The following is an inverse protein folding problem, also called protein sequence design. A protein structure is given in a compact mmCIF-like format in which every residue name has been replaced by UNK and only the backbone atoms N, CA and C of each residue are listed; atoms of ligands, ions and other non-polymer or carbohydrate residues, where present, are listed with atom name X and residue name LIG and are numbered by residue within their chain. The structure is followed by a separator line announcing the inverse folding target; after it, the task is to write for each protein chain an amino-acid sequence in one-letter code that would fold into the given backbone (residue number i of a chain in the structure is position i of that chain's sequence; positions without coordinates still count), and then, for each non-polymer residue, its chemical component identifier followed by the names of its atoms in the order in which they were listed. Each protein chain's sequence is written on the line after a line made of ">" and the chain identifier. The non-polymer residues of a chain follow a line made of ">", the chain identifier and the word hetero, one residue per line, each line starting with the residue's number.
data_IF_761936832590
#
_entry.id   IF_761936832590
#
_cell.length_a   1.000
_cell.length_b   1.000
_cell.length_c   1.000
_cell.angle_alpha   90.00
_cell.angle_beta   90.00
_cell.angle_gamma   90.00
#
_symmetry.space_group_name_H-M   'P 1'
#
loop_
_entity.id
_entity.type
_entity.pdbx_description
1 polymer ?
#
# COMPACT_ATOMS: atom_id res chain seq x y z
N UNK A 1 -3.86 -23.71 2.09
CA UNK A 1 -2.87 -24.48 1.31
C UNK A 1 -1.64 -23.23 1.82
N UNK A 2 -1.21 -23.18 2.98
CA UNK A 2 0.02 -22.01 3.34
C UNK A 2 1.09 -22.50 2.50
N UNK A 3 1.22 -23.27 1.65
CA UNK A 3 3.08 -23.31 0.86
C UNK A 3 2.81 -22.92 -0.09
N UNK A 4 1.12 -22.79 -0.93
CA UNK A 4 0.98 -22.63 -2.63
C UNK A 4 1.97 -21.33 -2.54
N UNK A 5 1.80 -20.52 -2.32
CA UNK A 5 2.60 -18.75 -2.19
C UNK A 5 4.29 -18.83 -2.32
N UNK A 6 4.79 -19.80 -1.43
CA UNK A 6 6.59 -20.27 -1.42
C UNK A 6 6.80 -21.41 -2.25
N UNK A 7 5.49 -22.52 -2.77
CA UNK A 7 6.24 -23.30 -3.90
C UNK A 7 5.83 -22.57 -5.63
N UNK A 8 5.04 -21.61 -5.25
CA UNK A 8 4.67 -21.10 -6.37
C UNK A 8 6.26 -20.15 -7.17
N UNK A 9 7.57 -20.38 -6.24
CA UNK A 9 8.70 -19.57 -6.48
C UNK A 9 9.36 -20.83 -7.94
N UNK A 10 9.75 -22.26 -7.58
CA UNK A 10 9.59 -22.85 -8.41
C UNK A 10 8.81 -23.29 -9.39
N UNK A 11 7.54 -22.97 -9.54
CA UNK A 11 6.95 -22.99 -10.81
C UNK A 11 6.51 -21.68 -11.62
N UNK A 12 6.98 -20.43 -10.78
CA UNK A 12 7.29 -19.36 -12.17
C UNK A 12 8.80 -19.49 -12.82
N UNK A 13 9.77 -20.05 -12.04
CA UNK A 13 10.84 -20.03 -12.27
C UNK A 13 11.46 -18.44 -12.13
N UNK A 14 11.07 -17.86 -11.05
CA UNK A 14 11.02 -16.62 -11.40
C UNK A 14 12.98 -16.33 -10.64
N UNK A 15 13.67 -15.49 -11.45
CA UNK A 15 15.12 -15.35 -10.78
C UNK A 15 14.86 -14.46 -9.36
N UNK A 16 14.16 -13.47 -9.62
CA UNK A 16 14.15 -12.57 -8.84
C UNK A 16 12.44 -12.48 -7.96
N UNK A 17 12.56 -12.31 -6.40
CA UNK A 17 11.11 -12.03 -6.02
C UNK A 17 11.29 -10.74 -5.00
N UNK A 18 10.48 -9.52 -5.57
CA UNK A 18 10.21 -7.99 -4.55
C UNK A 18 9.10 -8.60 -3.33
N UNK A 19 9.32 -8.21 -2.05
CA UNK A 19 8.11 -8.24 -1.12
C UNK A 19 9.06 -7.72 0.23
N UNK A 20 8.09 -7.88 1.40
CA UNK A 20 8.10 -7.13 2.54
C UNK A 20 9.58 -7.75 3.46
N UNK A 21 10.16 -7.41 4.05
CA UNK A 21 11.23 -7.86 5.00
C UNK A 21 10.64 -8.77 5.74
N UNK A 22 9.41 -8.98 6.06
CA UNK A 22 8.35 -10.36 7.15
C UNK A 22 8.98 -11.74 5.86
N UNK A 23 8.23 -10.77 4.70
CA UNK A 23 7.95 -12.34 3.82
C UNK A 23 9.22 -12.98 3.14
N UNK A 24 10.15 -12.28 2.94
CA UNK A 24 11.22 -12.39 2.60
C UNK A 24 11.74 -13.53 3.53
N UNK A 25 11.86 -13.13 4.81
CA UNK A 25 12.49 -14.21 6.05
C UNK A 25 11.55 -15.19 6.08
N UNK A 26 10.09 -15.38 6.23
CA UNK A 26 9.54 -16.58 5.94
C UNK A 26 9.32 -17.07 4.90
N UNK A 27 9.89 -16.91 3.41
CA UNK A 27 10.76 -17.37 2.51
C UNK A 27 11.89 -18.40 2.52
N UNK A 28 13.08 -16.91 2.75
CA UNK A 28 14.05 -18.17 3.04
C UNK A 28 13.84 -19.13 3.74
N UNK A 29 13.38 -19.29 4.96
CA UNK A 29 13.22 -20.19 6.14
C UNK A 29 12.26 -21.30 5.22
N UNK A 30 11.71 -21.03 4.23
CA UNK A 30 10.68 -21.91 4.15
C UNK A 30 11.97 -23.28 2.37
N UNK A 31 12.81 -21.89 1.83
CA UNK A 31 13.50 -22.50 1.06
C UNK A 31 14.31 -23.26 1.17
N UNK A 32 15.25 -22.75 2.75
CA UNK A 32 16.45 -24.08 3.50
C UNK A 32 15.81 -24.85 3.92
N UNK A 33 14.35 -24.60 4.06
CA UNK A 33 14.23 -26.44 4.34
C UNK A 33 13.44 -27.01 3.82
N UNK A 34 12.66 -26.72 2.75
CA UNK A 34 12.43 -27.61 2.01
C UNK A 34 12.51 -27.22 0.28
N UNK A 35 12.50 -26.09 -0.19
CA UNK A 35 12.65 -26.08 -1.70
C UNK A 35 14.39 -26.52 -2.25
N UNK A 36 15.30 -26.31 -1.00
CA UNK A 36 16.50 -26.62 -0.97
C UNK A 36 16.83 -28.14 -1.46
N UNK A 37 15.81 -28.95 -1.10
CA UNK A 37 15.98 -30.69 -1.29
C UNK A 37 15.33 -31.23 -2.66
N UNK A 38 14.49 -30.38 -3.29
CA UNK A 38 14.06 -30.82 -4.75
C UNK A 38 15.33 -30.53 -5.82
N UNK A 39 15.15 -31.99 -6.69
CA UNK A 39 16.48 -31.91 -7.38
C UNK A 39 16.22 -30.85 -8.58
N UNK A 40 14.95 -30.01 -8.69
CA UNK A 40 15.34 -28.87 -10.21
C UNK A 40 14.87 -27.51 -9.10
N UNK A 41 15.83 -27.43 -8.37
CA UNK A 41 16.25 -26.01 -7.48
C UNK A 41 16.07 -25.10 -8.19
N UNK A 42 15.46 -24.10 -8.59
CA UNK A 42 15.78 -22.99 -9.46
C UNK A 42 16.08 -21.98 -7.97
N UNK A 43 17.04 -21.14 -7.85
CA UNK A 43 17.68 -19.65 -6.83
C UNK A 43 17.52 -19.21 -7.32
N UNK A 44 16.46 -18.40 -6.52
CA UNK A 44 15.37 -17.04 -6.55
C UNK A 44 16.04 -16.27 -5.47
N UNK A 45 16.59 -14.84 -6.14
CA UNK A 45 16.78 -13.83 -5.07
C UNK A 45 15.94 -13.27 -4.82
N UNK A 46 15.77 -13.09 -3.38
CA UNK A 46 15.07 -12.34 -2.45
C UNK A 46 15.42 -10.93 -2.00
N UNK A 47 14.74 -10.19 -2.65
CA UNK A 47 14.90 -8.70 -2.65
C UNK A 47 13.74 -7.54 -1.82
N UNK A 48 14.00 -6.98 -0.75
CA UNK A 48 12.92 -6.28 0.00
C UNK A 48 13.24 -4.78 -0.17
N UNK A 49 11.60 -4.78 0.03
CA UNK A 49 11.08 -2.85 0.08
C UNK A 49 10.54 -2.49 1.48
N UNK A 50 11.06 -1.55 1.58
CA UNK A 50 10.59 -0.63 2.44
C UNK A 50 9.11 -0.49 2.36
N UNK A 51 8.67 -0.61 3.78
CA UNK A 51 6.75 -0.23 4.21
C UNK A 51 6.84 0.92 4.51
N UNK A 52 6.27 1.84 3.90
CA UNK A 52 5.63 2.33 4.34
C UNK A 52 4.95 3.36 5.40
N UNK A 53 5.36 3.93 6.71
CA UNK A 53 4.44 4.00 7.91
C UNK A 53 3.37 4.55 7.63
N UNK A 54 2.49 4.35 8.45
CA UNK A 54 1.25 5.11 9.08
C UNK A 54 0.97 5.98 8.78
N UNK A 55 0.27 6.84 8.60
CA UNK A 55 -0.02 8.36 8.63
C UNK A 55 -0.36 8.48 10.39
N UNK A 56 -0.88 7.82 10.66
CA UNK A 56 -0.37 7.93 12.42
C UNK A 56 0.40 7.11 12.90
N UNK A 57 0.33 7.49 14.47
CA UNK A 57 1.87 7.17 14.86
C UNK A 57 0.86 6.00 16.55
N UNK A 58 1.11 5.36 17.24
CA UNK A 58 1.44 5.13 18.35
C UNK A 58 2.06 5.50 19.47
N UNK A 59 1.25 5.80 20.19
CA UNK A 59 2.20 6.53 21.78
C UNK A 59 2.77 5.58 22.58
N UNK A 60 3.67 5.38 23.66
CA UNK A 60 3.63 4.47 24.11
C UNK A 60 3.27 5.29 25.38
N UNK A 61 2.86 4.58 26.55
CA UNK A 61 1.81 5.05 27.36
C UNK A 61 3.01 5.25 28.27
N UNK A 62 4.20 4.36 29.08
CA UNK A 62 4.87 4.47 29.58
C UNK A 62 5.97 5.39 29.80
N UNK A 63 6.83 5.62 28.29
CA UNK A 63 8.15 6.45 27.83
C UNK A 63 7.42 7.39 27.18
N UNK A 64 6.10 7.88 26.47
CA UNK A 64 5.55 8.59 25.48
C UNK A 64 6.80 8.66 24.06
N UNK A 65 7.41 7.29 24.06
CA UNK A 65 8.02 7.36 22.67
C UNK A 65 6.77 7.03 21.40
N UNK A 66 7.04 7.50 20.65
CA UNK A 66 6.34 7.93 18.92
C UNK A 66 7.33 6.46 18.48
N UNK A 67 6.23 6.04 17.98
CA UNK A 67 6.47 4.48 17.07
C UNK A 67 5.38 4.79 15.82
N UNK A 68 5.92 3.91 14.28
CA UNK A 68 5.27 3.66 13.26
C UNK A 68 4.88 1.98 13.14
N UNK A 69 3.48 1.94 12.77
CA UNK A 69 3.81 0.66 12.18
C UNK A 69 3.06 1.02 10.70
N UNK A 70 4.27 -0.54 10.01
CA UNK A 70 3.71 -0.45 8.54
C UNK A 70 2.21 0.50 8.31
N UNK A 71 1.95 1.08 7.24
CA UNK A 71 0.18 0.92 6.53
C UNK A 71 -0.09 -0.27 5.85
N UNK A 72 -1.13 -0.25 6.45
CA UNK A 72 -2.18 -1.64 5.87
C UNK A 72 -3.25 -1.25 5.32
N UNK A 73 -3.60 -2.18 4.74
CA UNK A 73 -4.82 -2.44 3.81
C UNK A 73 -5.80 -2.60 4.63
N UNK A 74 -7.05 -1.54 4.92
CA UNK A 74 -8.48 -1.75 5.61
C UNK A 74 -9.27 -1.90 4.65
N UNK A 75 -10.63 -2.84 5.78
CA UNK A 75 -11.84 -2.49 4.66
C UNK A 75 -11.91 -1.03 4.99
N UNK A 76 -12.72 -0.55 3.97
CA UNK A 76 -13.68 0.55 4.08
C UNK A 76 -14.72 0.72 5.44
N UNK A 77 -14.74 1.95 5.95
CA UNK A 77 -15.00 2.38 6.98
C UNK A 77 -16.70 2.25 6.66
N UNK A 78 -17.17 2.67 5.58
CA UNK A 78 -18.44 2.62 5.03
C UNK A 78 -18.73 1.06 4.63
N UNK A 79 -18.31 -0.48 4.95
CA UNK A 79 -18.06 -1.39 4.51
C UNK A 79 -18.33 -2.27 5.53
N UNK A 80 -17.96 -1.90 7.10
CA UNK A 80 -17.59 -2.17 8.49
C UNK A 80 -19.12 -1.92 9.35
N UNK A 81 -19.16 -3.67 10.13
CA UNK A 81 -20.33 -3.43 10.98
C UNK A 81 -20.63 -2.16 11.95
N UNK A 82 -19.22 -1.41 12.29
CA UNK A 82 -18.89 -0.45 13.12
C UNK A 82 -18.26 0.51 12.82
N UNK A 83 -18.94 1.27 11.85
CA UNK A 83 -17.50 1.97 10.81
C UNK A 83 -17.06 2.89 11.70
N UNK A 84 -17.28 3.36 13.16
CA UNK A 84 -16.39 4.55 14.02
C UNK A 84 -15.08 3.60 14.24
N UNK A 85 -15.29 2.34 14.59
CA UNK A 85 -13.94 1.73 14.88
C UNK A 85 -13.22 1.40 13.59
N UNK A 86 -13.39 1.69 12.59
CA UNK A 86 -12.70 0.96 11.22
C UNK A 86 -11.67 2.65 10.95
N UNK A 87 -13.19 3.95 11.24
CA UNK A 87 -12.14 5.12 10.38
C UNK A 87 -11.11 5.73 10.89
N UNK A 88 -10.51 5.23 11.95
CA UNK A 88 -9.40 5.38 12.55
C UNK A 88 -8.18 4.82 11.48
N UNK A 89 -8.53 3.36 11.19
CA UNK A 89 -7.30 2.83 10.70
C UNK A 89 -7.96 3.17 9.33
N UNK A 90 -8.63 3.28 8.29
CA UNK A 90 -8.77 4.23 7.59
C UNK A 90 -8.03 5.49 6.70
N UNK A 91 -8.19 6.36 7.89
CA UNK A 91 -7.76 7.96 7.93
C UNK A 91 -6.02 7.49 8.53
N UNK A 92 -5.67 6.23 8.62
CA UNK A 92 -4.33 6.11 9.01
C UNK A 92 -3.46 5.27 7.95
N UNK A 93 -4.16 5.36 6.30
CA UNK A 93 -3.49 4.91 5.42
C UNK A 93 -3.99 5.62 4.00
N UNK A 94 -3.22 5.44 3.27
CA UNK A 94 -3.93 6.40 1.46
C UNK A 94 -3.92 5.40 0.25
N UNK A 95 -5.65 5.05 0.72
CA UNK A 95 -5.89 4.65 -0.78
C UNK A 95 -5.90 4.83 -1.61
N UNK A 96 -5.30 4.47 -2.98
CA UNK A 96 -5.38 5.18 -4.45
C UNK A 96 -6.71 5.36 -5.14
N UNK A 97 -7.95 4.31 -4.66
CA UNK A 97 -9.06 5.08 -4.71
C UNK A 97 -9.75 4.45 -4.27
N UNK A 98 -11.19 5.44 -4.06
CA UNK A 98 -12.11 4.91 -2.81
C UNK A 98 -13.69 4.56 -3.78
N UNK A 99 -14.55 4.30 -2.51
CA UNK A 99 -16.23 4.01 -2.65
C UNK A 99 -16.36 5.57 -3.25
N UNK A 100 -17.06 5.91 -4.11
CA UNK A 100 -17.44 7.20 -4.52
C UNK A 100 -18.39 7.66 -3.55
N UNK A 101 -18.37 8.81 -3.21
CA UNK A 101 -19.02 9.52 -2.13
C UNK A 101 -20.31 10.10 -2.60
N UNK A 102 -21.82 10.24 -2.70
CA UNK A 102 -22.66 11.44 -3.25
C UNK A 102 -22.45 12.83 -3.24
N UNK A 103 -22.46 13.24 -4.66
CA UNK A 103 -22.61 14.68 -4.77
C UNK A 103 -20.81 14.90 -4.93
N UNK A 104 -19.66 13.85 -4.57
CA UNK A 104 -18.37 14.37 -4.55
C UNK A 104 -17.81 13.71 -6.52
N UNK A 105 -17.70 14.47 -6.88
CA UNK A 105 -17.12 13.80 -8.39
C UNK A 105 -15.84 12.63 -7.86
N UNK A 106 -15.65 11.49 -8.48
CA UNK A 106 -14.83 10.78 -8.31
C UNK A 106 -13.63 10.89 -8.92
N UNK A 107 -12.72 10.70 -8.13
CA UNK A 107 -11.00 10.82 -8.82
C UNK A 107 -9.71 10.13 -7.44
N UNK A 108 -8.86 9.55 -8.26
CA UNK A 108 -7.73 8.92 -7.70
C UNK A 108 -7.57 9.61 -6.43
N UNK A 109 -6.75 9.04 -5.38
CA UNK A 109 -6.31 9.85 -3.83
C UNK A 109 -7.72 10.95 -3.52
N UNK A 110 -8.90 10.37 -3.56
CA UNK A 110 -9.74 11.07 -2.71
C UNK A 110 -9.48 11.21 -1.59
N UNK A 111 -9.86 11.85 -0.80
CA UNK A 111 -9.92 12.33 0.86
C UNK A 111 -8.07 12.61 0.93
N UNK A 112 -6.87 12.83 0.12
CA UNK A 112 -5.36 13.19 0.28
C UNK A 112 -5.81 13.97 1.44
N UNK A 113 -6.44 15.12 1.41
CA UNK A 113 -5.95 16.06 1.55
C UNK A 113 -6.01 16.30 3.48
N UNK A 114 -7.43 15.69 3.53
CA UNK A 114 -8.06 15.17 4.81
C UNK A 114 -7.03 14.38 5.67
N UNK A 115 -6.10 13.46 4.78
CA UNK A 115 -5.83 12.28 5.60
C UNK A 115 -4.17 12.76 5.92
N UNK A 116 -3.66 13.40 4.80
CA UNK A 116 -2.17 14.54 4.96
C UNK A 116 -2.02 15.22 6.46
N UNK A 117 -3.32 16.08 6.21
CA UNK A 117 -3.84 17.42 7.52
C UNK A 117 -3.90 16.57 8.96
N UNK A 118 -4.17 15.31 8.57
CA UNK A 118 -4.44 14.52 9.82
C UNK A 118 -2.87 13.90 10.64
N UNK A 119 -2.36 13.61 9.44
CA UNK A 119 -0.44 12.42 9.67
C UNK A 119 -0.07 13.53 10.37
N UNK A 120 0.65 12.71 11.20
CA UNK A 120 1.59 12.90 12.24
C UNK A 120 2.97 12.87 11.40
N UNK A 121 3.34 14.54 11.83
CA UNK A 121 4.15 15.45 11.15
C UNK A 121 4.94 16.37 12.42
N UNK A 122 5.61 15.48 13.67
CA UNK A 122 6.15 16.74 14.20
C UNK A 122 7.39 17.79 14.02
N UNK A 123 7.45 18.85 14.10
CA UNK A 123 8.87 19.59 13.90
C UNK A 123 10.05 19.07 13.93
N UNK A 124 11.00 19.59 13.37
CA UNK A 124 11.93 18.38 13.18
C UNK A 124 12.37 16.94 13.70
N UNK A 125 11.26 16.06 14.30
CA UNK A 125 11.19 14.98 14.01
C UNK A 125 11.24 14.73 12.95
N UNK A 126 12.62 14.04 12.03
CA UNK A 126 12.54 13.18 10.68
C UNK A 126 12.75 11.63 10.96
N UNK A 127 13.00 11.18 11.99
CA UNK A 127 12.59 9.81 12.46
C UNK A 127 11.70 9.33 12.01
N UNK A 128 10.41 9.69 12.89
CA UNK A 128 9.61 9.18 12.84
C UNK A 128 8.56 9.81 11.83
N UNK A 129 8.76 10.05 10.91
CA UNK A 129 7.67 11.21 10.16
C UNK A 129 6.96 10.49 8.54
N UNK A 130 5.99 9.89 8.32
CA UNK A 130 5.32 9.47 7.77
C UNK A 130 5.02 9.98 6.73
N UNK A 131 5.41 11.75 6.83
CA UNK A 131 4.83 12.76 5.58
C UNK A 131 6.49 12.78 4.99
N UNK A 132 7.42 12.57 5.63
CA UNK A 132 8.74 12.88 4.63
C UNK A 132 9.03 11.33 4.36
N UNK A 133 8.67 10.33 4.88
CA UNK A 133 8.66 9.13 3.66
C UNK A 133 8.20 8.60 3.00
N UNK A 134 6.84 9.55 2.67
CA UNK A 134 6.59 9.68 1.00
C UNK A 134 6.77 10.72 0.07
N UNK A 135 7.81 11.60 0.13
CA UNK A 135 9.09 12.17 0.04
C UNK A 135 10.55 11.28 -0.48
N UNK A 136 10.97 10.38 0.81
CA UNK A 136 12.19 9.52 0.46
C UNK A 136 11.41 8.24 -0.86
N UNK A 137 10.39 7.75 -0.39
CA UNK A 137 10.28 6.72 -1.17
C UNK A 137 8.86 6.73 -2.29
N UNK A 138 8.37 7.51 -2.57
CA UNK A 138 7.64 8.02 -3.47
C UNK A 138 7.66 9.24 -4.41
N UNK A 139 7.56 10.30 -3.99
CA UNK A 139 7.58 11.40 -4.65
C UNK A 139 9.44 12.02 -5.22
N UNK A 140 9.86 11.56 -4.10
CA UNK A 140 11.85 11.86 -4.99
C UNK A 140 11.96 10.87 -5.99
N UNK A 141 11.99 9.67 -6.25
CA UNK A 141 11.87 8.31 -7.17
C UNK A 141 11.49 8.69 -8.01
N UNK A 142 10.14 9.56 -8.30
CA UNK A 142 9.49 10.08 -9.18
C UNK A 142 9.81 11.43 -10.16
N UNK A 143 10.39 11.84 -8.98
CA UNK A 143 11.05 13.24 -9.46
C UNK A 143 12.09 13.05 -11.14
N UNK A 144 11.91 13.82 -12.21
CA UNK A 144 12.93 13.37 -13.32
C UNK A 144 13.90 13.79 -13.21
N UNK A 145 15.02 13.20 -13.61
CA UNK A 145 16.69 13.21 -13.40
C UNK A 145 16.85 15.13 -13.96
N UNK A 146 17.62 15.45 -12.97
CA UNK A 146 17.61 17.04 -13.17
C UNK A 146 16.20 17.91 -12.88
N UNK A 147 15.22 17.70 -12.57
CA UNK A 147 14.16 18.58 -12.18
C UNK A 147 14.69 19.03 -10.90
N UNK A 148 14.23 20.34 -10.55
CA UNK A 148 14.43 21.09 -9.25
C UNK A 148 13.76 20.33 -8.47
N UNK A 149 13.50 20.28 -7.04
CA UNK A 149 12.04 19.88 -6.13
C UNK A 149 12.29 21.05 -4.95
N UNK A 150 11.15 22.16 -5.31
CA UNK A 150 10.58 23.36 -5.09
C UNK A 150 9.35 23.01 -3.78
N UNK A 151 9.65 23.75 -2.86
CA UNK A 151 8.37 23.32 -1.97
C UNK A 151 7.56 24.71 -1.84
N UNK A 152 6.89 25.20 -2.31
CA UNK A 152 5.49 25.85 -2.27
C UNK A 152 5.28 26.92 -1.10
N UNK A 153 5.91 27.97 -0.53
CA UNK A 153 5.31 28.45 0.89
C UNK A 153 5.04 29.90 0.84
N UNK A 154 4.26 30.50 1.63
CA UNK A 154 4.33 31.54 2.22
C UNK A 154 5.46 32.45 2.02
N UNK A 155 5.19 33.75 2.40
CA UNK A 155 6.49 34.75 2.29
C UNK A 155 6.74 34.92 3.30
N UNK A 156 5.53 34.89 4.21
CA UNK A 156 5.95 34.58 5.58
C UNK A 156 6.49 33.97 6.07
N UNK A 157 7.01 32.52 5.32
CA UNK A 157 7.75 31.20 5.85
C UNK A 157 8.85 31.49 5.05
N UNK A 158 9.22 32.57 4.64
CA UNK A 158 10.70 32.79 3.95
C UNK A 158 10.63 32.25 2.31
N UNK A 159 9.20 32.27 2.11
CA UNK A 159 8.92 32.03 0.42
C UNK A 159 9.13 30.45 -0.08
N UNK A 160 9.23 30.16 -1.51
CA UNK A 160 9.10 28.96 -2.19
C UNK A 160 10.81 28.38 -1.71
N UNK A 161 10.89 26.80 -1.14
CA UNK A 161 12.19 26.41 -0.60
C UNK A 161 12.72 25.32 -1.38
N UNK A 162 13.98 25.78 -2.41
CA UNK A 162 14.54 25.06 -3.20
C UNK A 162 15.22 23.58 -2.29
N UNK A 163 14.81 22.78 -2.80
CA UNK A 163 15.63 21.16 -2.33
C UNK A 163 16.43 20.86 -3.50
N UNK A 164 17.42 21.29 -3.89
CA UNK A 164 18.39 20.90 -5.00
C UNK A 164 20.00 21.37 -4.69
N UNK A 165 20.38 20.24 -4.25
CA UNK A 165 21.78 20.24 -3.90
C UNK A 165 22.74 20.14 -5.11
N UNK A 166 24.09 20.78 -5.55
CA UNK A 166 24.87 20.23 -6.55
C UNK A 166 24.98 18.77 -6.84
N UNK A 167 24.82 18.41 -5.72
CA UNK A 167 25.24 16.45 -5.93
C UNK A 167 24.17 15.80 -6.40
N UNK A 168 22.75 16.03 -6.54
CA UNK A 168 21.78 15.99 -6.55
C UNK A 168 21.87 15.01 -8.15
N UNK A 169 22.36 15.44 -9.22
CA UNK A 169 23.15 15.07 -10.38
C UNK A 169 23.46 13.73 -10.84
N UNK A 170 24.53 13.57 -9.80
CA UNK A 170 25.59 12.28 -9.11
C UNK A 170 24.93 11.34 -8.34
N UNK A 171 24.56 11.87 -7.53
CA UNK A 171 23.95 11.04 -6.11
C UNK A 171 22.37 11.63 -5.68
N UNK A 172 21.43 10.86 -6.68
CA UNK A 172 20.01 10.85 -6.18
C UNK A 172 19.78 11.02 -4.75
N UNK A 173 20.23 10.37 -3.56
CA UNK A 173 20.27 10.62 -2.47
C UNK A 173 20.56 12.02 -1.78
N UNK A 174 21.44 12.68 -2.55
CA UNK A 174 21.59 13.51 -2.37
C UNK A 174 20.28 14.79 -1.34
N UNK A 175 19.74 15.02 -2.47
CA UNK A 175 18.55 15.40 -2.54
C UNK A 175 17.33 14.73 -1.28
N UNK A 176 17.02 13.67 -0.81
CA UNK A 176 16.85 13.29 1.04
C UNK A 176 17.45 14.08 1.93
N UNK A 177 18.71 13.55 1.82
CA UNK A 177 19.37 14.23 2.64
C UNK A 177 19.15 15.94 2.61
N UNK A 178 19.27 16.67 1.87
CA UNK A 178 18.93 17.91 2.03
C UNK A 178 17.51 18.22 2.47
N UNK A 179 16.79 17.72 2.01
CA UNK A 179 14.79 17.11 2.58
C UNK A 179 15.25 17.44 3.80
N UNK A 180 15.19 16.37 4.42
CA UNK A 180 15.31 15.89 5.63
C UNK A 180 16.19 16.99 6.75
N UNK A 181 17.44 17.59 6.12
CA UNK A 181 17.77 18.83 7.35
C UNK A 181 17.55 19.64 7.11
N UNK A 182 16.65 19.91 6.39
CA UNK A 182 15.94 21.43 6.34
C UNK A 182 14.65 21.20 7.10
N UNK A 183 14.13 19.74 7.43
CA UNK A 183 13.08 19.93 7.98
C UNK A 183 13.64 19.47 9.30
N UNK A 184 14.73 18.68 9.76
CA UNK A 184 15.19 18.62 11.33
C UNK A 184 15.67 20.16 11.52
N UNK A 185 16.19 21.00 11.24
CA UNK A 185 16.93 22.43 11.25
C UNK A 185 15.67 23.27 11.49
N UNK A 186 13.95 22.61 11.20
CA UNK A 186 12.85 23.24 11.41
C UNK A 186 13.23 24.75 10.39
N UNK A 187 13.94 24.75 8.90
CA UNK A 187 13.82 25.30 8.44
C UNK A 187 12.28 25.21 7.26
N UNK A 188 11.51 23.91 7.19
CA UNK A 188 11.25 23.44 6.62
C UNK A 188 9.93 22.95 7.73
N UNK A 189 8.96 23.92 7.68
CA UNK A 189 7.50 23.29 8.46
C UNK A 189 6.24 22.05 8.54
N UNK A 190 6.06 21.68 8.90
CA UNK A 190 4.54 20.27 8.88
C UNK A 190 3.67 21.18 8.11
N UNK A 191 3.44 22.55 8.34
CA UNK A 191 2.56 23.04 7.70
C UNK A 191 2.67 23.81 6.15
N UNK A 192 4.06 23.34 6.10
CA UNK A 192 4.39 23.69 4.17
C UNK A 192 4.24 22.52 3.84
N UNK A 193 5.16 21.10 4.28
CA UNK A 193 5.35 20.06 3.90
C UNK A 193 4.10 19.19 3.78
N UNK A 194 3.50 18.95 4.54
CA UNK A 194 1.54 18.24 4.14
C UNK A 194 1.43 19.07 2.67
N UNK A 195 1.22 20.01 2.72
CA UNK A 195 0.11 20.69 1.20
C UNK A 195 1.18 20.29 0.00
N UNK A 196 2.56 20.39 0.50
CA UNK A 196 3.46 20.18 -1.05
C UNK A 196 3.62 18.67 -1.23
N UNK A 197 3.49 17.69 -0.33
CA UNK A 197 3.03 16.40 -0.32
C UNK A 197 1.98 16.00 -1.19
N UNK A 198 0.32 16.89 -0.71
CA UNK A 198 -0.84 16.45 -1.92
C UNK A 198 -0.21 16.85 -2.89
N UNK A 199 0.04 18.64 -2.86
CA UNK A 199 0.86 18.45 -4.39
C UNK A 199 1.31 17.46 -5.64
N UNK A 200 2.74 17.09 -4.61
CA UNK A 200 3.47 15.99 -5.23
C UNK A 200 2.33 15.16 -5.81
N UNK A 201 1.93 14.81 -5.28
CA UNK A 201 0.73 13.02 -5.26
C UNK A 201 -0.12 14.00 -6.62
N UNK A 202 -0.84 14.61 -5.90
CA UNK A 202 -2.30 15.03 -7.04
C UNK A 202 -2.04 16.30 -8.11
N UNK A 203 -1.18 16.81 -8.46
CA UNK A 203 -1.10 17.67 -9.09
C UNK A 203 -1.65 17.40 -10.93
N UNK A 204 -2.94 18.03 -10.91
CA UNK A 204 -3.71 18.09 -11.96
C UNK A 204 -3.54 19.36 -12.67
N UNK A 205 -2.55 19.92 -12.66
CA UNK A 205 -2.25 21.12 -13.74
C UNK A 205 -0.65 21.11 -13.97
N UNK A 206 0.37 20.82 -13.66
CA UNK A 206 1.38 21.12 -14.84
C UNK A 206 2.62 20.11 -14.40
N UNK A 207 2.11 18.71 -14.25
CA UNK A 207 2.89 17.42 -13.98
C UNK A 207 2.28 16.48 -14.90
N UNK A 208 2.38 16.10 -16.40
CA UNK A 208 2.19 14.46 -16.86
C UNK A 208 2.11 13.65 -16.10
N UNK A 209 3.30 13.31 -15.23
CA UNK A 209 3.39 12.26 -14.61
C UNK A 209 3.31 12.31 -13.07
N UNK A 210 2.24 13.16 -13.02
CA UNK A 210 2.06 12.37 -11.10
C UNK A 210 1.35 11.36 -11.01
N UNK A 211 1.40 10.79 -9.70
CA UNK A 211 0.41 9.72 -9.35
C UNK A 211 -1.04 9.55 -9.58
N UNK A 212 -1.23 10.61 -9.31
CA UNK A 212 -2.87 10.93 -10.00
C UNK A 212 -3.13 10.89 -11.50
N UNK A 213 -2.16 11.22 -12.08
CA UNK A 213 -2.42 11.35 -13.70
C UNK A 213 -1.91 9.95 -14.17
N UNK A 214 -0.75 9.09 -13.73
CA UNK A 214 -0.93 7.42 -13.82
C UNK A 214 -2.22 6.90 -13.75
N UNK A 215 -2.62 7.37 -12.07
CA UNK A 215 -3.64 6.12 -11.91
C UNK A 215 -4.70 6.55 -12.82
N UNK A 216 -5.24 7.50 -13.60
CA UNK A 216 -6.20 8.05 -14.27
C UNK A 216 -6.10 7.48 -16.00
N UNK A 217 -4.79 7.29 -16.09
CA UNK A 217 -4.61 6.53 -17.50
C UNK A 217 -4.40 5.15 -17.29
N UNK A 218 -4.09 4.30 -15.74
CA UNK A 218 -3.86 3.21 -16.06
C UNK A 218 -5.57 2.69 -15.10
N UNK A 219 -6.65 3.15 -14.39
CA UNK A 219 -7.60 2.71 -14.36
C UNK A 219 -8.72 2.48 -15.41
N UNK A 220 -9.70 1.80 -14.85
CA UNK A 220 -10.92 1.26 -16.23
C UNK A 220 -12.01 3.10 -15.80
N UNK A 221 -12.96 3.13 -16.85
CA UNK A 221 -14.06 3.73 -16.37
C UNK A 221 -14.48 4.37 -14.93
N UNK A 222 -15.11 5.27 -14.67
CA UNK A 222 -14.88 5.27 -13.13
C UNK A 222 -16.38 4.20 -12.72
N UNK A 223 -17.56 4.30 -13.85
CA UNK A 223 -18.14 3.65 -13.30
C UNK A 223 -17.98 2.14 -13.59
N UNK A 224 -17.21 1.48 -14.18
CA UNK A 224 -16.74 0.22 -14.18
C UNK A 224 -15.90 -0.36 -12.74
N UNK A 225 -15.15 1.18 -12.40
CA UNK A 225 -14.17 0.80 -11.28
C UNK A 225 -14.97 0.93 -10.25
N UNK A 226 -16.04 1.68 -9.94
CA UNK A 226 -17.58 1.66 -9.00
C UNK A 226 -18.08 0.27 -8.88
N UNK A 227 -18.76 -0.35 -9.93
CA UNK A 227 -18.82 -1.89 -9.81
C UNK A 227 -18.02 -2.75 -9.43
N UNK A 228 -16.72 -2.42 -9.71
CA UNK A 228 -15.89 -3.38 -9.42
C UNK A 228 -15.12 -3.22 -7.58
N UNK A 229 -15.53 -2.08 -7.31
CA UNK A 229 -15.20 -1.33 -5.84
C UNK A 229 -16.10 -2.20 -5.03
N UNK A 230 -17.90 -1.75 -5.76
CA UNK A 230 -19.04 -2.22 -4.68
C UNK A 230 -19.04 -3.95 -4.88
N UNK A 231 -18.93 -4.32 -5.58
CA UNK A 231 -18.65 -5.97 -5.60
C UNK A 231 -17.43 -6.34 -4.43
N UNK A 232 -16.36 -5.95 -5.03
CA UNK A 232 -15.05 -6.10 -3.81
C UNK A 232 -14.95 -5.81 -2.72
N UNK A 233 -15.89 -4.86 -2.31
CA UNK A 233 -16.00 -4.58 -0.90
C UNK A 233 -17.59 -4.50 -1.00
N UNK A 234 -18.22 -5.27 -0.51
CA UNK A 234 -20.28 -5.47 0.03
C UNK A 234 -20.34 -4.79 1.11
N UNK A 235 -21.88 -4.23 1.51
CA UNK A 235 -22.43 -4.14 2.28
C UNK A 235 -22.26 -4.73 3.16
N UNK A 236 -22.20 -4.72 4.88
CA UNK A 236 -22.46 -5.79 5.62
C UNK A 236 -23.74 -6.46 5.68
N UNK A 237 -24.57 -7.28 5.38
CA UNK A 237 -25.77 -8.29 5.63
C UNK A 237 -25.99 -7.69 7.07
N UNK A 238 -26.92 -6.77 7.39
CA UNK A 238 -27.65 -7.04 9.05
C UNK A 238 -28.68 -7.69 8.94
N UNK A 239 -28.44 -9.22 10.16
CA UNK A 239 -29.18 -9.93 10.02
C UNK A 239 -30.52 -9.33 9.98
N UNK A 240 -31.32 -10.56 9.44
CA UNK A 240 -32.87 -10.22 8.97
C UNK A 240 -33.00 -10.48 10.40
N UNK A 241 -34.67 -9.60 11.39
CA UNK A 241 -35.08 -10.04 12.29
C UNK A 241 -36.04 -11.55 11.20
N UNK A 242 -36.05 -12.16 12.30
CA UNK A 242 -36.58 -13.73 11.75
C UNK A 242 -37.70 -13.50 12.62
N UNK A 243 -38.79 -12.40 12.40
CA UNK A 243 -40.75 -12.75 12.88
C UNK A 243 -40.82 -13.89 13.05
N UNK A 244 -40.46 -14.77 14.60
CA UNK A 244 -40.84 -15.62 15.24
C UNK A 244 -42.32 -15.50 15.28
N UNK A 245 -44.05 -15.42 14.72
CA UNK A 245 -45.22 -15.49 15.53
C UNK A 245 -44.97 -17.08 15.89
N UNK A 246 -44.87 -16.92 17.41
CA UNK A 246 -45.13 -18.05 18.12
C UNK A 246 -46.82 -18.24 18.18
N UNK A 247 -47.26 -19.19 17.58
CA UNK A 247 -48.48 -19.54 17.86
C UNK A 247 -48.50 -21.25 17.94
N UNK A 248 -48.81 -21.74 19.35
CA UNK A 248 -48.68 -23.01 20.39
C UNK A 248 -50.33 -22.84 20.27
N UNK A 249 -50.83 -24.33 20.04
CA UNK A 249 -50.67 -25.56 21.01
C UNK A 249 -50.82 -27.11 20.74
N UNK A 250 -50.55 -27.48 21.33
CA UNK A 250 -50.49 -29.39 22.31
C UNK A 250 -51.09 -30.31 20.92
N UNK A 251 -50.68 -31.53 21.29
CA UNK A 251 -49.75 -32.56 21.56
C UNK A 251 -49.70 -33.80 21.57
N UNK A 252 -49.18 -34.25 22.21
CA UNK A 252 -48.86 -36.54 22.29
C UNK A 252 -48.33 -36.71 21.29
N UNK A 253 -47.97 -37.97 21.45
CA UNK A 253 -46.53 -38.70 22.64
C UNK A 253 -46.01 -40.09 21.65
N UNK A 254 -45.24 -40.20 22.39
CA UNK A 254 -44.79 -41.69 22.16
C UNK A 254 -44.24 -41.81 21.16
N UNK A 255 -43.04 -42.68 20.43
CA UNK A 255 -43.03 -43.98 21.03
C UNK A 255 -40.77 -43.96 20.18
N UNK A 256 -39.76 -44.79 20.99
CA UNK A 256 -38.89 -46.02 20.52
C UNK A 256 -38.72 -46.21 18.76
N UNK A 257 -37.78 -46.35 18.91
CA UNK A 257 -37.21 -47.19 17.34
C UNK A 257 -35.82 -46.84 17.01
N UNK A 258 -34.65 -47.42 17.18
CA UNK A 258 -33.21 -47.67 16.30
C UNK A 258 -33.75 -48.18 14.75
N UNK A 259 -32.55 -47.55 14.62
CA UNK A 259 -32.21 -48.30 12.24
C UNK A 259 -30.90 -47.32 12.13
N UNK A 260 -30.14 -48.23 11.82
CA UNK A 260 -28.40 -47.89 11.30
C UNK A 260 -29.31 -48.05 9.94
N UNK A 261 -28.97 -47.00 8.81
CA UNK A 261 -28.70 -46.99 7.81
C UNK A 261 -27.61 -46.06 7.16
N UNK A 262 -27.03 -46.46 6.31
CA UNK A 262 -25.88 -45.82 5.29
C UNK A 262 -26.62 -45.81 4.14
N UNK A 263 -25.51 -44.60 3.39
CA UNK A 263 -25.26 -44.22 2.15
C UNK A 263 -26.53 -42.99 1.81
N UNK A 264 -26.07 -42.10 0.60
CA UNK A 264 -24.75 -41.93 0.09
C UNK A 264 -24.29 -40.12 0.42
N UNK A 265 -23.30 -40.01 0.19
CA UNK A 265 -22.58 -38.51 0.11
C UNK A 265 -23.76 -37.61 -1.06
N UNK A 266 -24.15 -36.78 0.09
CA UNK A 266 -24.49 -35.56 -0.73
C UNK A 266 -23.97 -34.02 -0.12
N UNK A 267 -23.32 -33.68 -1.03
CA UNK A 267 -22.20 -32.62 -0.86
C UNK A 267 -22.99 -31.52 0.47
N UNK A 268 -22.49 -31.49 1.27
CA UNK A 268 -22.66 -30.59 2.32
C UNK A 268 -22.13 -29.10 2.06
N UNK A 269 -23.18 -28.33 1.46
CA UNK A 269 -23.36 -26.87 2.27
C UNK A 269 -21.71 -25.76 2.20
N UNK A 270 -21.38 -25.30 1.33
CA UNK A 270 -20.73 -23.82 0.79
C UNK A 270 -20.87 -22.78 2.20
N UNK A 271 -21.23 -23.23 3.23
CA UNK A 271 -21.16 -22.71 4.28
C UNK A 271 -19.89 -22.57 5.56
N UNK A 272 -18.52 -22.89 4.81
CA UNK A 272 -17.50 -22.84 5.62
C UNK A 272 -16.20 -22.34 5.37
N UNK A 273 -16.77 -21.14 4.27
CA UNK A 273 -15.98 -20.32 3.27
C UNK A 273 -15.98 -18.73 3.96
N UNK A 274 -16.39 -18.90 5.57
CA UNK A 274 -15.98 -18.02 6.35
C UNK A 274 -14.86 -17.59 6.97
N UNK A 275 -14.11 -16.44 6.83
CA UNK A 275 -12.38 -15.69 7.59
C UNK A 275 -11.08 -16.85 6.70
N UNK A 276 -11.35 -16.39 5.20
CA UNK A 276 -10.42 -16.26 4.22
C UNK A 276 -10.30 -14.92 4.66
N UNK A 277 -9.16 -14.16 5.71
CA UNK A 277 -9.38 -13.43 5.79
C UNK A 277 -8.66 -12.23 4.50
N UNK A 278 -9.35 -11.93 3.66
CA UNK A 278 -8.43 -10.99 2.46
C UNK A 278 -7.80 -9.87 2.68
N UNK A 279 -6.26 -10.64 2.56
CA UNK A 279 -5.10 -9.92 3.12
C UNK A 279 -5.03 -8.99 1.54
N UNK A 280 -5.52 -7.66 1.76
CA UNK A 280 -5.33 -6.91 0.12
C UNK A 280 -3.42 -6.32 -0.19
N UNK A 281 -2.84 -6.67 1.03
CA UNK A 281 -1.16 -6.76 0.60
C UNK A 281 -0.43 -8.04 0.16
N UNK A 282 -1.71 -8.27 -0.84
CA UNK A 282 -0.80 -9.50 -1.49
C UNK A 282 -0.11 -8.94 -2.90
N UNK A 283 -0.08 -7.99 -3.16
CA UNK A 283 0.93 -7.15 -4.09
C UNK A 283 2.50 -8.06 -3.97
N UNK A 284 2.91 -8.79 -4.74
CA UNK A 284 4.37 -9.01 -4.93
C UNK A 284 4.39 -8.42 -6.61
N UNK A 285 5.90 -8.23 -6.73
CA UNK A 285 6.57 -7.86 -7.74
C UNK A 285 7.20 -9.47 -7.95
N UNK A 286 7.41 -10.15 -9.58
CA UNK A 286 7.61 -11.48 -9.73
C UNK A 286 8.59 -11.20 -11.12
N UNK A 287 10.01 -11.09 -11.19
CA UNK A 287 10.80 -10.87 -12.36
C UNK A 287 10.63 -12.73 -12.63
N UNK A 288 10.40 -12.59 -14.20
CA UNK A 288 10.73 -14.09 -14.33
C UNK A 288 12.56 -14.14 -15.15
N UNK A 289 12.90 -14.57 -16.03
CA UNK A 289 14.01 -15.06 -16.04
C UNK A 289 14.90 -13.79 -16.62
N UNK A 290 15.82 -13.51 -15.38
CA UNK A 290 16.69 -12.55 -16.35
C UNK A 290 17.92 -13.07 -17.12
N UNK A 291 17.20 -12.39 -17.99
CA UNK A 291 18.70 -12.40 -19.22
C UNK A 291 19.59 -11.81 -19.57
N UNK A 292 19.57 -10.68 -18.56
CA UNK A 292 20.72 -9.57 -18.53
C UNK A 292 20.11 -8.65 -17.57
N UNK A 293 21.46 -8.08 -17.39
CA UNK A 293 21.23 -7.36 -16.00
C UNK A 293 22.55 -6.53 -15.98
N UNK A 294 22.61 -4.86 -16.44
CA UNK A 294 22.76 -3.90 -16.39
C UNK A 294 23.24 -3.90 -15.07
N UNK A 295 24.30 -3.02 -14.19
CA UNK A 295 24.83 -1.85 -13.22
C UNK A 295 24.75 -0.94 -14.09
N UNK A 296 23.65 0.06 -13.10
CA UNK A 296 23.84 1.33 -13.80
C UNK A 296 24.97 1.97 -12.64
N UNK A 297 25.89 1.96 -13.02
CA UNK A 297 27.19 2.69 -12.43
C UNK A 297 26.90 4.27 -13.12
N UNK A 298 26.93 5.10 -12.86
CA UNK A 298 26.64 6.44 -13.16
C UNK A 298 28.11 6.75 -12.13
N UNK A 299 28.98 7.31 -13.01
CA UNK A 299 29.68 9.12 -13.45
C UNK A 299 29.19 9.00 -14.91
N UNK A 300 28.11 9.93 -15.65
CA UNK A 300 27.96 10.19 -17.18
C UNK A 300 29.14 11.19 -17.07
N UNK A 301 29.68 10.75 -18.00
CA UNK A 301 30.65 11.67 -18.91
C UNK A 301 30.11 11.83 -20.25
N UNK A 302 29.56 13.16 -20.43
CA UNK A 302 29.09 13.71 -21.61
C UNK A 302 30.05 12.73 -23.00
N UNK A 303 28.75 12.65 -23.91
CA UNK A 303 29.24 11.95 -25.05
C UNK A 303 29.96 13.41 -26.03
N UNK A 304 31.45 13.93 -26.17
CA UNK A 304 31.85 14.36 -26.66
C UNK A 304 31.45 13.94 -28.35
N UNK A 305 31.10 14.95 -29.07
CA UNK A 305 31.30 15.06 -30.43
C UNK A 305 32.15 13.98 -31.17
N UNK A 306 31.24 13.37 -32.66
CA UNK A 306 32.70 12.47 -33.43
C UNK A 306 32.05 11.32 -33.96
N UNK A 307 31.28 10.33 -35.08
CA UNK A 307 32.08 11.24 -36.09
C UNK A 307 30.44 10.48 -36.89
N UNK A 308 29.81 11.98 -37.86
CA UNK A 308 29.43 10.94 -39.13
C UNK A 308 30.70 10.74 -39.82
N UNK A 309 30.13 8.82 -40.44
CA UNK A 309 30.43 8.73 -41.89
C UNK A 309 29.26 7.61 -42.51
N UNK A 310 29.65 8.67 -43.85
CA UNK A 310 28.67 8.47 -45.12
C UNK A 310 27.41 6.98 -45.13
#
# INVERSE_FOLDING_TARGET
>A
MPCADLVDTVYLGADLRVSSPIRCTKRHQFDDRFIKHFKESHSCIYVTHPMLSSLQVDTSPTDGSVTTRPMHSCLPSSRCPVPSVAAPAEDACLPLVELPVPGVPPSPLMGLKRRLKRAFCQPGNAEVNPVLELYRYVILPDLKVGAPLVIHRSEKNGGPLLIDPPEALSDPSARWRSLEAAFVQEMLHPGDLKPAVEQALSSLEKNDNSLTARLIKALPSWSELTQLLVTAFPKPQTGGKTKNKTKKPAGSAGEVASGDRVAPAKASSATDAVNEELDPNRLEIRVGRILSAKKKSAPWTTPTHGHFRE
#
